data_IF_450148906182
#
_entry.id   IF_450148906182
#
_cell.length_a   1.000
_cell.length_b   1.000
_cell.length_c   1.000
_cell.angle_alpha   90.00
_cell.angle_beta   90.00
_cell.angle_gamma   90.00
#
_symmetry.space_group_name_H-M   'P 1'
#
loop_
_entity.id
_entity.type
_entity.pdbx_description
1 polymer ?
#
# COMPACT_ATOMS: atom_id res chain seq x y z
N UNK A 1 3.07 -11.67 -13.63
CA UNK A 1 1.86 -10.31 -13.88
C UNK A 1 2.01 -9.73 -12.54
N UNK A 2 1.30 -9.73 -11.24
CA UNK A 2 1.32 -8.75 -10.21
C UNK A 2 2.96 -8.37 -9.33
N UNK A 3 4.32 -8.95 -9.54
CA UNK A 3 5.26 -9.04 -8.90
C UNK A 3 6.43 -7.87 -10.32
N UNK A 4 5.68 -8.39 -11.40
CA UNK A 4 6.06 -7.65 -12.85
C UNK A 4 5.85 -5.58 -12.63
N UNK A 5 4.42 -5.60 -12.50
CA UNK A 5 3.10 -4.61 -12.19
C UNK A 5 4.34 -3.67 -10.62
N UNK A 6 4.27 -4.53 -10.06
CA UNK A 6 5.16 -3.60 -8.84
C UNK A 6 6.33 -3.24 -9.08
N UNK A 7 6.83 -3.90 -10.05
CA UNK A 7 8.71 -3.91 -10.44
C UNK A 7 8.39 -2.56 -11.13
N UNK A 8 7.37 -2.12 -12.01
CA UNK A 8 7.10 -1.14 -12.97
C UNK A 8 7.10 -0.28 -12.12
N UNK A 9 5.77 0.32 -11.02
CA UNK A 9 5.28 0.92 -10.11
C UNK A 9 6.57 1.56 -9.06
N UNK A 10 7.26 0.31 -8.47
CA UNK A 10 8.05 0.96 -7.73
C UNK A 10 9.55 2.23 -8.90
N UNK A 11 9.62 1.52 -10.02
CA UNK A 11 10.53 2.19 -11.08
C UNK A 11 9.87 3.26 -11.14
N UNK A 12 8.65 4.12 -11.39
CA UNK A 12 7.88 4.60 -11.99
C UNK A 12 7.63 5.98 -11.18
N UNK A 13 7.84 5.35 -9.74
CA UNK A 13 7.64 5.79 -8.27
C UNK A 13 9.28 7.01 -8.01
N UNK A 14 10.22 5.72 -8.33
CA UNK A 14 11.29 6.15 -7.80
C UNK A 14 11.31 6.93 -6.28
N UNK A 15 12.16 7.58 -6.24
CA UNK A 15 12.61 8.45 -5.14
C UNK A 15 11.50 9.80 -4.75
N UNK A 16 10.03 10.15 -5.58
CA UNK A 16 9.51 10.67 -5.76
C UNK A 16 8.39 10.32 -4.24
N UNK A 17 8.09 11.41 -3.70
CA UNK A 17 7.26 11.39 -2.74
C UNK A 17 5.75 10.53 -3.49
N UNK A 18 5.32 10.98 -4.46
CA UNK A 18 4.11 10.78 -5.77
C UNK A 18 4.58 10.33 -6.63
N UNK A 19 3.58 9.57 -7.31
CA UNK A 19 3.81 9.67 -8.84
C UNK A 19 4.24 10.45 -9.85
N UNK A 20 3.23 11.56 -9.18
CA UNK A 20 3.58 12.64 -10.51
C UNK A 20 4.53 13.95 -9.61
N UNK A 21 5.40 13.33 -8.38
CA UNK A 21 6.18 14.40 -7.57
C UNK A 21 5.50 14.58 -6.38
N UNK A 22 5.69 16.01 -6.32
CA UNK A 22 5.66 16.37 -4.73
C UNK A 22 4.13 16.24 -3.76
N UNK A 23 2.61 16.52 -4.90
CA UNK A 23 1.69 16.42 -4.31
C UNK A 23 0.68 15.38 -4.97
N UNK A 24 0.31 14.62 -4.37
CA UNK A 24 -0.82 13.36 -4.21
C UNK A 24 -2.18 13.53 -5.94
N UNK A 25 -1.84 12.61 -6.09
CA UNK A 25 -2.92 12.88 -7.01
C UNK A 25 -4.01 11.86 -7.21
N UNK A 26 -4.98 11.49 -7.85
CA UNK A 26 -5.87 10.43 -8.01
C UNK A 26 -5.26 8.79 -8.15
N UNK A 27 -3.90 8.98 -8.78
CA UNK A 27 -3.34 7.85 -9.21
C UNK A 27 -2.38 7.66 -8.34
N UNK A 28 -2.21 8.53 -6.92
CA UNK A 28 -1.80 7.67 -5.69
C UNK A 28 -2.80 7.27 -5.11
N UNK A 29 -4.35 7.93 -4.76
CA UNK A 29 -4.92 7.11 -4.24
C UNK A 29 -5.14 5.88 -4.62
N UNK A 30 -5.71 5.51 -6.09
CA UNK A 30 -5.88 4.35 -6.98
C UNK A 30 -4.78 3.09 -6.46
N UNK A 31 -3.31 3.74 -6.67
CA UNK A 31 -2.12 3.05 -6.38
C UNK A 31 -2.07 2.25 -4.81
N UNK A 32 -2.62 3.43 -3.83
CA UNK A 32 -2.38 3.30 -2.23
C UNK A 32 -3.70 2.06 -2.37
N UNK A 33 -5.17 2.03 -2.67
CA UNK A 33 -5.63 0.97 -2.43
C UNK A 33 -5.44 -0.26 -2.55
N UNK A 34 -4.59 -0.16 -3.65
CA UNK A 34 -4.33 -1.75 -4.14
C UNK A 34 -2.76 -1.97 -2.97
N UNK A 35 -2.16 -1.05 -2.95
CA UNK A 35 -0.59 -1.34 -2.16
C UNK A 35 -1.07 -1.75 -0.73
N UNK A 36 -1.82 -1.29 0.10
CA UNK A 36 -2.50 -1.60 1.29
C UNK A 36 -2.83 -2.41 1.51
N UNK A 37 -3.75 -2.71 0.28
CA UNK A 37 -4.56 -4.27 0.40
C UNK A 37 -3.59 -5.62 0.59
N UNK A 38 -2.76 -5.11 -0.35
CA UNK A 38 -1.35 -6.29 -0.04
C UNK A 38 -0.53 -5.98 1.39
N UNK A 39 -0.45 -5.33 2.11
CA UNK A 39 0.39 -4.79 3.36
C UNK A 39 -0.51 -5.28 4.31
N UNK A 40 -1.66 -5.01 4.25
CA UNK A 40 -2.37 -4.85 5.49
C UNK A 40 -3.70 -5.80 5.42
N UNK A 41 -4.17 -6.42 4.74
CA UNK A 41 -5.17 -7.06 4.49
C UNK A 41 -4.26 -8.69 4.63
N UNK A 42 -4.96 -10.32 5.56
CA UNK A 42 -4.42 -11.40 5.41
C UNK A 42 -4.35 -12.01 3.98
N UNK A 43 -3.52 -12.16 3.50
CA UNK A 43 -3.49 -12.62 2.34
C UNK A 43 -3.03 -14.28 2.43
N UNK A 44 -4.21 -15.02 1.46
CA UNK A 44 -3.60 -16.84 1.55
C UNK A 44 -2.36 -16.91 1.17
N UNK A 45 -1.80 -16.22 0.47
CA UNK A 45 -0.71 -16.84 0.25
C UNK A 45 0.63 -15.36 0.25
N UNK A 46 1.49 -15.63 0.87
CA UNK A 46 2.30 -14.62 1.64
C UNK A 46 3.51 -13.61 0.48
N UNK A 47 3.24 -15.07 -0.60
CA UNK A 47 4.79 -14.51 -1.35
C UNK A 47 4.67 -12.89 -2.62
N UNK A 48 3.85 -12.12 -2.12
CA UNK A 48 3.56 -11.29 -3.13
C UNK A 48 3.93 -9.84 -2.47
N UNK A 49 3.34 -10.05 -0.80
CA UNK A 49 3.56 -9.07 0.38
C UNK A 49 5.12 -9.42 0.38
N UNK A 50 5.84 -10.53 0.34
CA UNK A 50 7.45 -10.70 0.61
C UNK A 50 8.10 -10.21 -0.63
N UNK A 51 8.04 -10.01 -1.62
CA UNK A 51 8.03 -9.46 -3.14
C UNK A 51 8.14 -7.77 -3.00
N UNK A 52 7.08 -7.20 -2.13
CA UNK A 52 7.05 -5.96 -2.08
C UNK A 52 8.55 -5.32 -1.02
N UNK A 53 7.75 -6.24 -0.33
CA UNK A 53 9.11 -6.17 1.46
C UNK A 53 10.66 -5.82 0.72
N UNK A 54 10.98 -6.82 0.05
CA UNK A 54 11.93 -7.25 -0.25
C UNK A 54 12.53 -6.42 -1.94
N UNK A 55 11.74 -6.14 -2.62
CA UNK A 55 11.99 -5.67 -3.99
C UNK A 55 11.74 -4.66 -4.22
N UNK A 56 10.60 -4.36 -3.67
CA UNK A 56 9.78 -2.50 -3.81
C UNK A 56 9.66 -2.06 -2.54
N UNK A 57 10.96 -1.72 -1.77
CA UNK A 57 10.77 -1.17 -0.37
C UNK A 57 10.30 0.30 -0.57
N UNK A 58 10.38 1.16 -1.66
CA UNK A 58 9.65 2.21 -1.56
C UNK A 58 8.33 2.53 -1.77
N UNK A 59 7.54 1.58 -2.24
CA UNK A 59 6.28 1.10 -2.71
C UNK A 59 5.74 0.47 -0.66
N UNK A 60 6.59 0.70 0.18
CA UNK A 60 6.48 -0.14 1.25
C UNK A 60 6.42 1.70 1.80
N UNK A 61 7.35 2.71 1.67
CA UNK A 61 7.43 3.83 2.44
C UNK A 61 6.21 4.90 2.02
N UNK A 62 5.56 4.16 0.76
CA UNK A 62 4.78 5.35 -0.12
C UNK A 62 3.52 4.61 0.50
N UNK A 63 2.90 3.32 0.95
CA UNK A 63 1.88 3.02 1.61
C UNK A 63 1.86 4.12 2.92
N UNK A 64 3.56 3.72 3.97
CA UNK A 64 3.39 4.46 4.97
C UNK A 64 3.84 5.40 4.68
N UNK A 65 3.74 6.79 4.03
CA UNK A 65 3.63 7.98 3.93
C UNK A 65 1.78 8.37 3.62
N UNK A 66 1.17 7.75 2.80
CA UNK A 66 -0.35 8.16 2.67
C UNK A 66 -0.85 7.65 3.74
N UNK A 67 -1.19 6.58 4.43
CA UNK A 67 -1.45 6.22 5.26
C UNK A 67 -1.17 7.44 7.20
N UNK A 68 -0.18 7.70 7.11
CA UNK A 68 0.00 8.91 8.11
C UNK A 68 -0.20 10.22 7.86
N UNK A 69 -0.26 10.66 6.58
CA UNK A 69 -0.38 12.45 5.82
C UNK A 69 -2.04 12.07 6.10
N UNK A 70 -3.09 11.08 5.18
CA UNK A 70 -4.44 11.22 5.15
C UNK A 70 -5.03 10.20 6.29
N UNK A 71 -4.78 9.27 7.16
CA UNK A 71 -5.43 8.12 8.37
C UNK A 71 -3.97 8.12 9.59
N UNK A 72 -4.18 9.45 10.24
CA UNK A 72 -2.70 9.10 11.31
C UNK A 72 -3.11 8.02 12.62
N UNK A 73 -4.71 8.01 12.50
CA UNK A 73 -5.24 6.86 13.35
C UNK A 73 -5.62 5.23 12.30
N UNK A 74 -4.76 5.11 11.67
CA UNK A 74 -5.34 3.71 10.60
C UNK A 74 -5.32 2.78 11.06
N UNK A 75 -4.28 2.46 11.89
CA UNK A 75 -4.58 1.02 12.72
C UNK A 75 -6.18 1.20 13.81
N UNK A 76 -6.37 2.38 14.60
CA UNK A 76 -7.79 2.63 15.05
C UNK A 76 -9.00 2.21 14.02
N UNK A 77 -8.62 2.71 13.08
CA UNK A 77 -9.73 2.58 12.26
C UNK A 77 -10.16 1.13 11.34
N UNK A 78 -8.62 0.77 11.08
CA UNK A 78 -8.86 -0.79 10.89
C UNK A 78 -9.56 -1.67 11.67
N UNK A 79 -9.39 -1.53 13.60
CA UNK A 79 -9.61 -2.08 14.41
C UNK A 79 -10.88 -1.93 14.80
N UNK A 80 -11.60 -0.93 14.39
CA UNK A 80 -13.20 -0.12 14.98
C UNK A 80 -13.95 -0.29 13.83
N UNK A 81 -13.62 0.00 12.67
CA UNK A 81 -14.44 -0.19 11.46
C UNK A 81 -13.88 -1.47 10.41
N UNK A 82 -13.40 -2.59 10.69
CA UNK A 82 -13.45 -4.16 10.57
C UNK A 82 -14.56 -4.07 10.37
N UNK A 83 -14.98 -4.61 9.46
CA UNK A 83 -16.48 -5.05 8.81
C UNK A 83 -15.99 -6.73 10.01
N UNK A 84 -16.54 -6.52 11.43
CA UNK A 84 -16.25 -8.25 12.16
C UNK A 84 -17.90 -8.43 11.77
N UNK A 85 -17.65 -9.11 10.96
CA UNK A 85 -18.90 -9.95 10.47
C UNK A 85 -18.26 -11.12 11.60
N UNK A 86 -20.00 -11.03 12.10
CA UNK A 86 -19.20 -12.19 13.39
C UNK A 86 -18.99 -13.50 13.13
N UNK A 87 -18.00 -13.90 14.39
CA UNK A 87 -17.07 -14.97 13.76
C UNK A 87 -18.05 -16.05 13.21
N UNK A 88 -16.93 -16.50 12.07
CA UNK A 88 -16.99 -18.28 11.99
C UNK A 88 -16.46 -19.23 12.52
#
# INVERSE_FOLDING_TARGET
MAKQDLSILSFYLGDKPYFFGTKPTSVDATAFGQLVTITDTPLANPGIKSFMEHSTPNLIEFVHRIKQTFWPDWESLCSTLALNGPEL
#
